data_IF_400013699409
#
_entry.id   IF_400013699409
#
_cell.length_a   1.000
_cell.length_b   1.000
_cell.length_c   1.000
_cell.angle_alpha   90.00
_cell.angle_beta   90.00
_cell.angle_gamma   90.00
#
_symmetry.space_group_name_H-M   'P 1'
#
loop_
_entity.id
_entity.type
_entity.pdbx_description
1 polymer ?
#
# COMPACT_ATOMS: atom_id res chain seq x y z
N UNK A 1 -25.67 -15.79 -35.69
CA UNK A 1 -24.60 -15.14 -35.84
C UNK A 1 -23.40 -15.88 -34.80
N UNK A 2 -22.62 -16.17 -35.64
CA UNK A 2 -21.72 -17.24 -35.10
C UNK A 2 -20.52 -16.04 -33.72
N UNK A 3 -20.42 -16.15 -32.54
CA UNK A 3 -19.52 -14.74 -32.03
C UNK A 3 -18.02 -15.74 -32.83
N UNK A 4 -17.43 -15.17 -33.09
CA UNK A 4 -15.79 -15.49 -33.74
C UNK A 4 -15.16 -15.67 -32.56
N UNK A 5 -14.26 -16.73 -32.35
CA UNK A 5 -13.73 -17.12 -31.89
C UNK A 5 -12.60 -16.30 -31.58
N UNK A 6 -11.87 -15.81 -30.53
CA UNK A 6 -10.59 -14.72 -29.88
C UNK A 6 -9.72 -15.73 -30.61
N UNK A 7 -9.05 -15.49 -31.62
CA UNK A 7 -7.71 -15.41 -32.04
C UNK A 7 -6.74 -15.96 -30.99
N UNK A 8 -5.99 -16.99 -31.02
CA UNK A 8 -4.92 -17.60 -30.26
C UNK A 8 -4.10 -16.23 -29.78
N UNK A 9 -3.45 -15.14 -31.12
CA UNK A 9 -2.76 -14.18 -30.45
C UNK A 9 -3.40 -13.72 -29.59
N UNK A 10 -4.59 -13.14 -29.55
CA UNK A 10 -5.34 -12.35 -28.78
C UNK A 10 -5.58 -12.82 -27.19
N UNK A 11 -5.36 -14.35 -26.65
CA UNK A 11 -4.95 -14.77 -25.50
C UNK A 11 -3.93 -14.98 -24.98
N UNK A 12 -2.80 -14.57 -25.96
CA UNK A 12 -1.30 -14.44 -25.15
C UNK A 12 -1.25 -13.17 -25.04
N UNK A 13 -1.76 -12.05 -25.48
CA UNK A 13 -1.53 -10.64 -25.17
C UNK A 13 -2.33 -10.31 -24.11
N UNK A 14 -3.63 -11.14 -23.49
CA UNK A 14 -4.28 -11.06 -22.95
C UNK A 14 -3.51 -11.80 -21.44
N UNK A 15 -2.87 -12.58 -21.63
CA UNK A 15 -2.43 -12.93 -20.33
C UNK A 15 -1.34 -12.87 -20.23
N UNK A 16 -0.23 -12.02 -21.06
CA UNK A 16 0.97 -10.89 -20.94
C UNK A 16 0.87 -9.47 -20.00
N UNK A 17 -0.19 -9.36 -20.48
CA UNK A 17 -0.89 -7.90 -20.32
C UNK A 17 -1.30 -8.45 -18.72
N UNK A 18 -2.25 -9.54 -18.24
CA UNK A 18 -2.83 -10.02 -16.50
C UNK A 18 -1.23 -10.00 -16.14
N UNK A 19 0.01 -10.40 -16.41
CA UNK A 19 0.88 -11.02 -15.53
C UNK A 19 1.95 -9.72 -15.45
N UNK A 20 1.78 -8.74 -16.28
CA UNK A 20 2.17 -7.58 -15.64
C UNK A 20 1.21 -6.51 -14.44
N UNK A 21 0.00 -6.73 -14.91
CA UNK A 21 -1.24 -6.20 -13.65
C UNK A 21 -1.02 -6.79 -12.48
N UNK A 22 -0.51 -8.30 -12.61
CA UNK A 22 -0.76 -8.91 -11.35
C UNK A 22 1.04 -8.52 -10.24
N UNK A 23 1.92 -8.29 -11.46
CA UNK A 23 3.37 -7.86 -10.88
C UNK A 23 2.94 -6.64 -10.28
N UNK A 24 2.37 -5.33 -11.15
CA UNK A 24 2.39 -4.27 -10.55
C UNK A 24 1.75 -4.56 -9.46
N UNK A 25 0.54 -4.82 -8.91
CA UNK A 25 -0.47 -5.04 -7.65
C UNK A 25 0.50 -5.69 -6.78
N UNK A 26 1.65 -6.77 -7.34
CA UNK A 26 2.43 -7.22 -6.10
C UNK A 26 2.93 -6.33 -5.29
N UNK A 27 3.86 -5.14 -6.40
CA UNK A 27 5.35 -3.97 -6.21
C UNK A 27 4.08 -2.93 -4.82
N UNK A 28 2.80 -2.58 -5.72
CA UNK A 28 2.55 -1.87 -4.91
C UNK A 28 2.00 -2.12 -3.56
N UNK A 29 1.10 -3.69 -3.27
CA UNK A 29 1.51 -3.77 -1.87
C UNK A 29 2.68 -4.20 -1.18
N UNK A 30 3.67 -4.77 -1.89
CA UNK A 30 4.88 -4.84 -1.11
C UNK A 30 4.85 -3.12 -0.82
N UNK A 31 4.65 -2.62 -1.84
CA UNK A 31 5.34 -0.54 -1.10
C UNK A 31 4.46 -0.50 -0.06
N UNK A 32 3.22 -1.12 0.21
CA UNK A 32 1.98 -0.66 1.50
C UNK A 32 2.44 -1.04 2.28
N UNK A 33 2.91 -2.35 2.33
CA UNK A 33 3.30 -3.08 3.75
C UNK A 33 3.84 -2.45 4.46
N UNK A 34 5.70 -1.90 3.50
CA UNK A 34 6.56 -1.32 3.60
C UNK A 34 6.25 0.20 4.82
N UNK A 35 5.41 0.96 4.36
CA UNK A 35 5.16 1.86 4.40
C UNK A 35 4.57 1.92 5.92
N UNK A 36 2.98 0.73 5.75
CA UNK A 36 2.50 0.97 7.28
C UNK A 36 3.98 0.07 8.44
N UNK A 37 4.61 -0.28 7.94
CA UNK A 37 5.97 -0.83 9.11
C UNK A 37 6.95 0.49 9.59
N UNK A 38 6.86 1.51 8.27
CA UNK A 38 7.57 2.56 9.02
C UNK A 38 6.97 3.62 9.72
N UNK A 39 5.77 3.59 9.48
CA UNK A 39 4.72 4.01 10.52
C UNK A 39 4.72 3.44 11.97
N UNK A 40 4.72 2.29 11.86
CA UNK A 40 4.61 1.68 13.28
C UNK A 40 5.71 1.89 14.25
N UNK A 41 6.50 2.23 12.78
CA UNK A 41 7.72 2.67 14.38
C UNK A 41 8.31 3.97 14.45
N UNK A 42 7.74 4.62 13.57
CA UNK A 42 7.69 6.10 13.73
C UNK A 42 6.45 6.10 15.13
N UNK A 43 5.11 5.71 14.80
CA UNK A 43 4.28 5.55 16.37
C UNK A 43 5.32 5.01 17.66
N UNK A 44 5.58 3.78 17.62
CA UNK A 44 6.62 3.66 18.78
C UNK A 44 7.62 4.76 19.14
N UNK A 45 8.26 5.39 18.09
CA UNK A 45 9.04 6.37 18.51
C UNK A 45 8.58 7.79 19.11
N UNK A 46 7.36 7.85 18.67
CA UNK A 46 6.64 9.03 19.58
C UNK A 46 6.32 8.45 20.48
N UNK A 47 5.96 7.23 20.70
CA UNK A 47 5.25 7.19 22.62
C UNK A 47 6.85 6.96 23.18
N UNK A 48 7.42 6.22 22.47
CA UNK A 48 8.77 6.82 23.36
C UNK A 48 9.64 8.10 24.02
N UNK A 49 9.17 8.98 23.02
CA UNK A 49 9.50 10.59 23.00
C UNK A 49 8.49 10.94 24.32
N UNK A 50 7.62 10.76 24.22
CA UNK A 50 6.38 10.97 25.30
C UNK A 50 6.96 10.73 26.75
N UNK A 51 7.24 8.93 27.05
CA UNK A 51 7.79 8.61 28.05
C UNK A 51 8.59 8.98 28.00
N UNK A 52 9.58 9.27 27.60
CA UNK A 52 10.58 9.42 28.00
C UNK A 52 10.90 11.06 29.28
N UNK A 53 10.97 10.63 30.29
CA UNK A 53 11.20 11.55 31.10
C UNK A 53 12.88 12.41 31.24
N UNK A 54 13.41 12.07 30.75
CA UNK A 54 15.01 13.06 31.01
C UNK A 54 14.88 14.42 29.56
N UNK A 55 14.01 13.79 28.73
CA UNK A 55 14.03 14.99 27.57
C UNK A 55 13.66 16.10 28.13
N UNK A 56 14.07 17.54 27.93
CA UNK A 56 13.49 18.14 28.56
C UNK A 56 12.34 18.85 27.19
N UNK A 57 11.47 19.62 28.18
CA UNK A 57 9.68 19.74 27.03
C UNK A 57 9.55 20.67 26.14
N UNK A 58 11.01 21.60 25.91
CA UNK A 58 11.11 21.95 24.25
C UNK A 58 12.16 21.31 23.32
N UNK A 59 12.78 20.29 23.59
CA UNK A 59 13.40 19.16 23.15
C UNK A 59 12.56 18.34 22.68
N UNK A 60 11.53 17.78 23.71
CA UNK A 60 10.45 16.60 23.22
C UNK A 60 9.28 17.20 21.87
N UNK A 61 8.72 18.57 22.02
CA UNK A 61 8.03 19.17 21.28
C UNK A 61 8.60 19.34 19.73
N UNK A 62 9.99 19.67 19.92
CA UNK A 62 10.32 19.26 18.58
C UNK A 62 10.14 18.20 18.05
N UNK A 63 11.01 17.25 18.64
CA UNK A 63 11.36 15.81 18.05
C UNK A 63 9.66 15.15 17.93
N UNK A 64 9.04 15.56 18.76
CA UNK A 64 7.52 14.84 18.47
C UNK A 64 6.61 15.86 17.52
N UNK A 65 7.13 17.07 16.96
CA UNK A 65 6.50 17.79 15.89
C UNK A 65 7.35 16.90 14.36
N UNK A 66 8.81 16.87 14.26
CA UNK A 66 9.28 15.94 13.48
C UNK A 66 8.78 14.49 13.07
N UNK A 67 8.62 13.71 14.47
CA UNK A 67 8.13 12.44 13.74
C UNK A 67 6.60 12.14 13.42
N UNK A 68 5.88 13.44 14.04
CA UNK A 68 4.61 13.39 13.05
C UNK A 68 4.49 14.19 11.61
N UNK A 69 5.67 14.93 11.13
CA UNK A 69 5.92 15.36 10.00
C UNK A 69 6.53 13.87 8.70
N UNK A 70 6.79 12.80 9.22
CA UNK A 70 7.73 11.87 9.10
C UNK A 70 6.44 10.84 8.92
N UNK A 71 5.38 10.93 10.11
CA UNK A 71 4.57 9.90 9.66
C UNK A 71 3.51 10.50 8.42
N UNK A 72 2.95 11.43 8.41
CA UNK A 72 2.36 12.43 7.27
C UNK A 72 2.37 12.10 6.34
N UNK A 73 4.12 12.53 5.96
CA UNK A 73 4.69 11.84 4.70
C UNK A 73 4.83 10.49 4.42
N UNK A 74 4.49 9.72 5.17
CA UNK A 74 4.41 8.59 4.83
C UNK A 74 2.39 7.72 4.84
N UNK A 75 2.10 8.35 5.67
CA UNK A 75 0.55 8.15 5.37
C UNK A 75 0.31 8.65 3.91
N UNK A 76 0.36 9.57 3.40
CA UNK A 76 0.39 9.95 2.15
C UNK A 76 0.42 9.43 1.13
N UNK A 77 1.99 8.45 1.50
CA UNK A 77 2.15 7.64 0.56
C UNK A 77 1.38 6.18 0.65
N UNK A 78 1.01 5.74 1.63
CA UNK A 78 0.64 4.90 1.63
C UNK A 78 -0.95 4.62 1.57
N UNK A 79 -1.64 6.23 1.46
CA UNK A 79 -2.92 6.55 0.88
C UNK A 79 -2.39 6.52 -0.27
N UNK A 80 -1.72 7.26 -1.38
CA UNK A 80 -1.91 6.79 -2.58
C UNK A 80 -1.67 5.30 -3.33
N UNK A 81 -0.44 4.35 -2.42
CA UNK A 81 -0.33 3.27 -2.88
C UNK A 81 -2.45 2.24 -2.32
N UNK A 82 -2.72 2.65 -1.90
CA UNK A 82 -4.09 2.17 -1.29
C UNK A 82 -5.10 2.26 -2.48
N UNK A 83 -5.40 3.81 -3.08
CA UNK A 83 -5.77 4.36 -3.98
C UNK A 83 -5.50 3.59 -5.66
N UNK A 84 -4.13 3.22 -5.76
CA UNK A 84 -3.53 3.01 -6.83
C UNK A 84 -3.70 1.34 -7.05
N UNK A 85 -3.90 0.26 -5.57
CA UNK A 85 -4.49 -1.13 -5.57
C UNK A 85 -5.55 -1.04 -5.75
N UNK A 86 -6.83 -0.01 -5.32
CA UNK A 86 -7.63 -0.05 -5.13
C UNK A 86 -8.44 0.07 -7.02
N UNK A 87 -7.90 1.04 -7.44
CA UNK A 87 -7.55 0.75 -9.11
C UNK A 87 -7.85 0.32 -9.99
N UNK A 88 -6.48 -1.14 -9.62
CA UNK A 88 -5.76 -2.12 -9.78
C UNK A 88 -6.84 -3.50 -9.91
N UNK A 89 -6.93 -3.25 -8.30
CA UNK A 89 -7.97 -4.68 -8.31
C UNK A 89 -9.75 -4.44 -8.61
N UNK A 90 -10.03 -2.86 -9.22
CA UNK A 90 -11.55 -3.37 -10.39
C UNK A 90 -11.01 -3.31 -11.72
N UNK A 91 -10.05 -2.85 -12.17
CA UNK A 91 -9.70 -3.29 -13.41
C UNK A 91 -9.43 -4.94 -13.50
N UNK A 92 -8.98 -5.55 -12.40
CA UNK A 92 -8.82 -6.96 -12.16
C UNK A 92 -9.98 -7.92 -12.20
N UNK A 93 -11.02 -7.17 -11.11
CA UNK A 93 -11.97 -7.46 -11.20
C UNK A 93 -13.39 -7.60 -12.46
N UNK A 94 -12.76 -6.59 -13.28
CA UNK A 94 -13.61 -6.36 -14.37
C UNK A 94 -13.22 -7.31 -15.66
N UNK A 95 -11.75 -7.95 -15.55
CA UNK A 95 -11.60 -8.89 -15.97
C UNK A 95 -11.97 -10.74 -15.51
N UNK A 96 -12.23 -10.64 -14.39
CA UNK A 96 -12.87 -11.90 -14.23
C UNK A 96 -11.68 -12.27 -12.96
N UNK A 97 -10.92 -11.83 -12.14
CA UNK A 97 -10.06 -11.95 -11.60
C UNK A 97 -10.07 -11.96 -10.43
N UNK A 98 -10.38 -12.45 -9.17
CA UNK A 98 -10.69 -12.56 -7.71
C UNK A 98 -9.45 -12.11 -6.96
N UNK A 99 -9.38 -10.77 -6.84
CA UNK A 99 -8.73 -10.19 -5.85
C UNK A 99 -9.19 -9.67 -4.56
N UNK A 100 -7.83 -10.37 -3.77
CA UNK A 100 -8.18 -9.34 -2.20
C UNK A 100 -7.83 -7.66 -1.80
N UNK A 101 -8.43 -7.17 -1.14
CA UNK A 101 -8.29 -5.95 -1.14
C UNK A 101 -7.30 -5.74 0.01
N UNK A 102 -6.68 -4.68 -0.34
CA UNK A 102 -5.52 -4.32 0.53
C UNK A 102 -5.93 -4.15 1.95
N UNK A 103 -6.59 -3.29 2.15
CA UNK A 103 -6.91 -3.54 3.88
C UNK A 103 -6.96 -4.74 4.77
N UNK A 104 -7.92 -5.93 4.11
CA UNK A 104 -7.43 -7.12 4.38
C UNK A 104 -6.20 -7.96 4.54
N UNK A 105 -5.01 -7.28 3.77
CA UNK A 105 -3.80 -7.77 3.92
C UNK A 105 -3.25 -6.91 5.47
N UNK A 106 -3.48 -5.49 5.32
CA UNK A 106 -2.99 -4.74 6.42
C UNK A 106 -3.33 -5.24 7.75
N UNK A 107 -4.59 -5.38 7.80
CA UNK A 107 -5.50 -5.83 8.72
C UNK A 107 -4.67 -7.10 9.81
N UNK A 108 -4.02 -8.28 8.63
CA UNK A 108 -3.64 -9.06 9.07
C UNK A 108 -1.70 -8.82 9.43
N UNK A 109 -1.54 -8.04 9.45
CA UNK A 109 0.35 -7.12 10.10
C UNK A 109 -0.52 -6.64 11.36
N UNK A 110 -1.19 -6.19 12.07
CA UNK A 110 -1.27 -6.36 13.36
C UNK A 110 -1.61 -7.44 13.88
#
# INVERSE_FOLDING_TARGET
MAIPESSPATHKIYREALADWLDIRFSLETSAIKFQKINDEHYATLEKIKQDKRIDENTRKRLLAEVRSEIRGIDNKLLYHREQLERMNNGLQGTGVCVVPIHRVLDRLD
#
